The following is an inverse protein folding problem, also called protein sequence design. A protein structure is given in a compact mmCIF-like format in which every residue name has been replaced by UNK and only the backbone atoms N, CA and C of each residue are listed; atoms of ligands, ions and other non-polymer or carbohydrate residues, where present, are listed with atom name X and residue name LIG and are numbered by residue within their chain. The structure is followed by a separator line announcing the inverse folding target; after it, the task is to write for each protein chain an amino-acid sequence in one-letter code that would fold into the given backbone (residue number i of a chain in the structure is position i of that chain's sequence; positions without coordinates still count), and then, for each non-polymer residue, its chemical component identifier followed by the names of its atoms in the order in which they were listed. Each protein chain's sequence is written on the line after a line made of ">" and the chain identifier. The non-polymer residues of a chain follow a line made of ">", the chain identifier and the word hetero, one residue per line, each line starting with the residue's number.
data_IF_868896888099
#
_entry.id   IF_868896888099
#
_cell.length_a   1.000
_cell.length_b   1.000
_cell.length_c   1.000
_cell.angle_alpha   90.00
_cell.angle_beta   90.00
_cell.angle_gamma   90.00
#
_symmetry.space_group_name_H-M   'P 1'
#
loop_
_entity.id
_entity.type
_entity.pdbx_description
1 polymer ?
#
# COMPACT_ATOMS: atom_id res chain seq x y z
N UNK A 1 18.44 -6.01 -3.01
CA UNK A 1 17.17 -5.36 -3.69
C UNK A 1 17.53 -4.29 -4.29
N UNK A 2 17.15 -3.67 -5.48
CA UNK A 2 16.93 -2.95 -6.32
C UNK A 2 16.11 -1.71 -5.96
N UNK A 3 16.43 -0.45 -6.12
CA UNK A 3 15.50 0.88 -5.67
C UNK A 3 14.02 0.45 -6.35
N UNK A 4 12.87 1.01 -6.29
CA UNK A 4 11.65 0.75 -6.57
C UNK A 4 11.25 1.44 -8.17
N UNK A 5 12.29 2.25 -8.60
CA UNK A 5 12.27 2.94 -9.23
C UNK A 5 13.20 1.90 -10.44
N UNK A 6 14.10 1.52 -10.04
CA UNK A 6 14.67 0.30 -10.55
C UNK A 6 13.96 -1.17 -11.20
N UNK A 7 13.57 -1.34 -9.91
CA UNK A 7 12.53 -2.53 -10.09
C UNK A 7 10.93 -1.97 -10.69
N UNK A 8 10.55 -0.89 -10.93
CA UNK A 8 9.49 -0.34 -12.16
C UNK A 8 10.40 -0.41 -13.77
N UNK A 9 10.85 -0.18 -13.79
CA UNK A 9 11.85 -0.21 -15.13
C UNK A 9 11.72 -1.29 -15.56
N UNK A 10 12.16 -2.50 -14.69
CA UNK A 10 12.50 -4.11 -15.22
C UNK A 10 10.93 -4.03 -15.61
N UNK A 11 9.75 -3.72 -14.52
CA UNK A 11 8.43 -4.41 -14.51
C UNK A 11 7.86 -3.79 -16.31
N UNK A 12 8.04 -2.51 -16.02
CA UNK A 12 7.51 -1.69 -17.60
C UNK A 12 8.26 -2.31 -18.88
N UNK A 13 9.61 -2.66 -18.56
CA UNK A 13 10.20 -2.75 -20.04
C UNK A 13 9.73 -4.70 -20.41
N UNK A 14 9.60 -4.98 -19.39
CA UNK A 14 8.95 -6.48 -19.61
C UNK A 14 7.59 -7.06 -19.73
N UNK A 15 6.92 -5.87 -19.60
CA UNK A 15 5.25 -5.57 -19.90
C UNK A 15 5.12 -4.68 -21.60
N UNK A 16 6.03 -3.80 -21.69
CA UNK A 16 5.66 -2.82 -22.86
C UNK A 16 6.08 -4.22 -24.21
N UNK A 17 4.79 -4.80 -24.91
CA UNK A 17 4.97 -5.73 -25.56
C UNK A 17 5.16 -4.75 -27.33
N UNK A 18 6.22 -5.34 -27.62
CA UNK A 18 6.53 -4.46 -28.88
C UNK A 18 7.66 -2.93 -29.11
N UNK A 19 7.97 -2.71 -27.39
CA UNK A 19 8.45 -1.42 -26.93
C UNK A 19 7.74 -0.05 -27.87
N UNK A 20 6.61 0.16 -27.46
CA UNK A 20 5.76 1.02 -27.63
C UNK A 20 6.03 2.22 -26.48
N UNK A 21 6.67 2.41 -25.86
CA UNK A 21 6.37 3.44 -25.05
C UNK A 21 5.84 3.32 -23.71
N UNK A 22 4.61 2.64 -23.74
CA UNK A 22 3.82 2.66 -22.69
C UNK A 22 3.20 1.34 -22.46
N UNK A 23 2.24 1.55 -21.46
CA UNK A 23 1.37 0.04 -21.05
C UNK A 23 0.23 0.41 -21.46
N UNK A 24 -0.37 -0.61 -21.61
CA UNK A 24 -2.06 -0.37 -22.44
C UNK A 24 -2.31 -1.09 -20.99
N UNK A 25 -3.51 -1.40 -21.04
CA UNK A 25 -4.69 -2.27 -19.85
C UNK A 25 -4.28 -3.15 -19.20
N UNK A 26 -3.97 -4.20 -20.36
CA UNK A 26 -3.27 -5.37 -19.93
C UNK A 26 -1.57 -5.38 -19.58
N UNK A 27 -0.99 -4.64 -20.35
CA UNK A 27 0.58 -4.48 -19.82
C UNK A 27 0.57 -4.28 -18.07
N UNK A 28 -0.36 -2.98 -18.01
CA UNK A 28 -0.36 -2.39 -16.82
C UNK A 28 -0.57 -3.62 -15.67
N UNK A 29 -2.18 -4.45 -15.92
CA UNK A 29 -2.67 -4.93 -15.11
C UNK A 29 -0.99 -6.27 -14.65
N UNK A 30 -0.46 -6.80 -15.56
CA UNK A 30 0.47 -7.53 -15.56
C UNK A 30 1.66 -6.67 -14.55
N UNK A 31 2.50 -5.73 -14.96
CA UNK A 31 2.91 -5.57 -14.09
C UNK A 31 3.04 -4.69 -12.72
N UNK A 32 1.89 -4.66 -12.65
CA UNK A 32 1.62 -4.44 -11.21
C UNK A 32 1.45 -5.98 -10.34
N UNK A 33 0.78 -7.32 -10.92
CA UNK A 33 1.34 -8.40 -10.14
C UNK A 33 2.40 -8.74 -10.46
N UNK A 34 3.42 -8.17 -11.26
CA UNK A 34 4.64 -8.61 -11.43
C UNK A 34 5.74 -7.90 -10.57
N UNK A 35 4.97 -6.99 -9.81
CA UNK A 35 5.24 -5.57 -8.74
C UNK A 35 5.30 -6.22 -7.15
N UNK A 36 4.07 -6.51 -6.89
CA UNK A 36 3.01 -6.49 -5.65
C UNK A 36 2.39 -8.24 -5.51
N UNK A 37 2.38 -9.08 -6.16
CA UNK A 37 2.51 -10.48 -6.38
C UNK A 37 0.58 -10.62 -6.36
N UNK A 38 -0.40 -9.61 -6.53
CA UNK A 38 -1.66 -9.96 -6.59
C UNK A 38 -1.99 -8.64 -7.73
N UNK A 39 -3.27 -8.95 -8.12
CA UNK A 39 -4.25 -8.06 -9.00
C UNK A 39 -5.00 -7.25 -8.39
N UNK A 40 -5.01 -5.93 -9.19
CA UNK A 40 -5.72 -4.92 -8.42
C UNK A 40 -7.57 -5.13 -9.32
N UNK A 41 -8.32 -4.70 -8.63
CA UNK A 41 -10.12 -4.56 -8.91
C UNK A 41 -10.11 -3.81 -9.84
N UNK A 42 -11.57 -4.58 -10.94
CA UNK A 42 -11.85 -3.60 -11.86
C UNK A 42 -11.89 -2.20 -11.73
N UNK A 43 -12.34 -1.67 -10.68
CA UNK A 43 -12.50 -0.35 -10.25
C UNK A 43 -11.05 0.28 -10.09
N UNK A 44 -10.38 -0.09 -9.88
CA UNK A 44 -9.08 0.40 -9.59
C UNK A 44 -8.50 0.62 -11.09
N UNK A 45 -8.17 -0.54 -11.78
CA UNK A 45 -7.89 -0.14 -12.93
C UNK A 45 -8.41 0.73 -13.65
N UNK A 46 -9.91 0.71 -13.83
CA UNK A 46 -10.95 1.88 -14.36
C UNK A 46 -10.47 2.98 -13.86
N UNK A 47 -10.44 3.10 -12.74
CA UNK A 47 -10.20 5.02 -11.99
C UNK A 47 -8.52 4.90 -12.82
N UNK A 48 -7.82 4.13 -12.47
CA UNK A 48 -6.45 4.51 -13.23
C UNK A 48 -6.49 4.95 -14.74
N UNK A 49 -7.08 4.00 -15.51
CA UNK A 49 -7.08 3.93 -17.06
C UNK A 49 -8.13 5.47 -17.19
N UNK A 50 -8.69 5.90 -16.82
CA UNK A 50 -9.35 6.87 -17.69
C UNK A 50 -8.36 8.31 -16.76
N UNK A 51 -7.71 7.90 -15.83
CA UNK A 51 -6.98 9.36 -15.79
C UNK A 51 -6.23 9.80 -16.53
N UNK A 52 -5.86 8.34 -17.93
CA UNK A 52 -4.83 8.62 -18.73
C UNK A 52 -5.89 9.28 -19.80
N UNK A 53 -5.36 10.28 -20.52
CA UNK A 53 -5.54 10.93 -21.48
C UNK A 53 -6.12 10.52 -22.15
N UNK A 54 -6.88 10.71 -23.36
CA UNK A 54 -7.32 9.97 -24.41
C UNK A 54 -6.23 10.53 -26.17
N UNK A 55 -5.49 11.12 -26.03
CA UNK A 55 -4.65 11.66 -26.82
C UNK A 55 -3.25 10.90 -26.42
N UNK A 56 -3.03 9.93 -25.07
CA UNK A 56 -2.41 9.06 -24.84
C UNK A 56 -2.44 7.62 -25.40
N UNK A 57 -1.83 6.88 -25.82
CA UNK A 57 -1.73 5.28 -26.50
C UNK A 57 -1.82 4.64 -25.14
N UNK A 58 -1.37 4.77 -23.82
CA UNK A 58 -1.05 4.11 -22.53
C UNK A 58 -0.37 4.88 -21.29
N UNK A 59 0.00 3.88 -20.76
CA UNK A 59 0.65 4.74 -19.48
C UNK A 59 2.52 4.84 -19.76
N UNK A 60 2.64 5.67 -19.52
CA UNK A 60 4.29 6.11 -19.63
C UNK A 60 4.74 6.11 -18.57
N UNK A 61 5.90 5.72 -18.75
CA UNK A 61 7.26 5.38 -16.87
C UNK A 61 6.85 6.11 -16.09
N UNK A 62 7.14 7.20 -15.95
CA UNK A 62 7.10 8.44 -15.23
C UNK A 62 5.72 8.33 -14.36
N UNK A 63 4.53 8.20 -15.13
CA UNK A 63 3.16 7.73 -14.32
C UNK A 63 2.96 6.50 -13.47
N UNK A 64 3.51 5.65 -14.38
CA UNK A 64 3.69 4.18 -13.85
C UNK A 64 4.28 4.49 -12.51
N UNK A 65 5.70 4.73 -12.62
CA UNK A 65 6.31 4.84 -11.24
C UNK A 65 5.66 5.51 -10.08
N UNK A 66 4.75 6.93 -10.77
CA UNK A 66 4.08 7.59 -9.50
C UNK A 66 3.00 6.46 -9.12
N UNK A 67 2.22 6.01 -9.97
CA UNK A 67 1.18 5.43 -9.18
C UNK A 67 1.90 4.07 -8.26
N UNK A 68 2.54 3.44 -8.80
CA UNK A 68 3.87 2.15 -7.69
C UNK A 68 4.24 3.04 -6.91
N UNK A 69 4.60 3.87 -6.42
CA UNK A 69 5.32 4.85 -5.52
C UNK A 69 4.20 5.06 -4.56
N UNK A 70 3.13 5.15 -4.99
CA UNK A 70 2.18 5.66 -3.92
C UNK A 70 1.25 4.58 -3.37
N UNK A 71 1.07 3.80 -4.06
CA UNK A 71 1.13 2.37 -3.80
C UNK A 71 1.74 1.48 -2.94
N UNK A 72 3.11 1.50 -3.25
CA UNK A 72 3.95 1.17 -2.05
C UNK A 72 4.25 1.95 -0.79
N UNK A 73 3.61 3.10 -0.70
CA UNK A 73 3.27 3.91 0.34
C UNK A 73 2.12 3.82 1.06
N UNK A 74 1.15 3.38 0.17
CA UNK A 74 -0.48 2.57 1.29
C UNK A 74 -0.19 1.57 1.43
N UNK A 75 0.54 0.65 1.28
CA UNK A 75 1.04 -0.51 1.65
C UNK A 75 2.21 -0.36 3.12
N UNK A 76 2.83 0.20 3.16
CA UNK A 76 3.69 0.56 3.99
C UNK A 76 2.76 1.10 5.37
N UNK A 77 1.86 2.44 4.90
CA UNK A 77 1.00 2.53 6.17
C UNK A 77 0.18 2.01 6.62
N UNK A 78 -0.23 0.80 5.61
CA UNK A 78 -1.51 -0.30 5.97
C UNK A 78 -0.67 -1.59 7.19
N UNK A 79 0.63 -1.73 6.44
CA UNK A 79 1.52 -2.33 6.93
C UNK A 79 1.91 -2.44 8.46
N UNK A 80 2.14 -0.98 8.76
CA UNK A 80 2.42 -0.51 9.91
C UNK A 80 1.13 -0.36 10.93
N UNK A 81 -0.14 0.14 10.68
CA UNK A 81 -1.36 0.28 11.09
C UNK A 81 -1.23 -1.42 11.43
N UNK A 82 -1.07 -2.56 10.99
CA UNK A 82 -1.76 -3.75 11.01
C UNK A 82 -0.95 -4.08 12.19
N UNK A 83 0.86 -3.87 11.91
CA UNK A 83 1.63 -4.19 13.39
C UNK A 83 1.20 -3.40 14.67
N UNK A 84 1.34 -2.29 14.56
CA UNK A 84 0.53 -1.62 15.71
C UNK A 84 -0.55 -2.58 15.99
N UNK A 85 -1.82 -2.33 15.53
CA UNK A 85 -2.79 -3.41 16.31
C UNK A 85 -2.72 -4.37 16.71
N UNK A 86 -1.71 -5.36 15.52
CA UNK A 86 -1.44 -6.75 16.52
C UNK A 86 -0.24 -6.53 17.53
N UNK A 87 0.49 -5.53 17.87
CA UNK A 87 1.80 -5.12 19.09
C UNK A 87 0.25 -4.89 20.49
N UNK A 88 -1.01 -4.62 19.55
CA UNK A 88 -2.06 -4.05 21.06
C UNK A 88 -2.83 -5.48 21.20
N UNK A 89 -3.46 -5.80 20.12
CA UNK A 89 -4.03 -7.18 20.38
C UNK A 89 -3.00 -8.87 20.67
N UNK A 90 -2.76 -8.45 21.88
CA UNK A 90 -2.11 -9.46 22.68
C UNK A 90 -2.54 -11.15 22.86
N UNK A 91 -3.94 -11.18 22.77
CA UNK A 91 -4.67 -12.13 22.85
C UNK A 91 -5.19 -12.62 21.39
N UNK A 92 -4.52 -12.02 20.20
CA UNK A 92 -5.06 -12.59 18.66
C UNK A 92 -6.33 -12.86 18.48
N UNK A 93 -7.12 -11.65 19.01
CA UNK A 93 -9.11 -11.94 19.00
C UNK A 93 -9.38 -11.20 17.67
N UNK A 94 -8.81 -10.38 16.96
CA UNK A 94 -8.80 -9.89 15.85
C UNK A 94 -9.74 -7.97 16.17
N UNK A 95 -9.81 -7.62 17.47
CA UNK A 95 -10.14 -6.70 18.05
C UNK A 95 -9.30 -6.18 19.45
N UNK A 96 -9.64 -5.01 19.33
CA UNK A 96 -8.54 -3.98 20.62
C UNK A 96 -9.75 -4.01 21.54
N UNK A 97 -9.77 -4.12 22.65
CA UNK A 97 -10.40 -3.93 23.56
C UNK A 97 -10.40 -2.43 24.76
N UNK A 98 -10.23 -2.00 25.61
CA UNK A 98 -10.06 -0.36 26.48
C UNK A 98 -9.33 -1.48 27.25
N UNK A 99 -9.29 -2.85 27.97
CA UNK A 99 -8.26 -3.40 28.57
C UNK A 99 -7.07 -3.45 28.28
N UNK A 100 -6.67 -4.02 26.19
CA UNK A 100 -5.62 -4.53 25.82
C UNK A 100 -4.79 -2.85 25.70
N UNK A 101 -5.32 -1.99 25.41
CA UNK A 101 -5.17 -0.64 25.43
C UNK A 101 -4.82 -0.35 26.86
N UNK A 102 -5.30 -0.53 28.04
CA UNK A 102 -4.50 -0.08 29.62
C UNK A 102 -3.41 -1.30 29.46
N UNK A 103 -3.68 -2.27 29.18
CA UNK A 103 -2.52 -3.47 29.73
C UNK A 103 -1.02 -2.82 28.82
N UNK A 104 -1.77 -2.43 27.36
CA UNK A 104 -0.42 -2.41 26.87
C UNK A 104 0.58 -0.78 27.34
N UNK A 105 -0.45 -0.04 27.69
CA UNK A 105 0.31 1.29 28.34
C UNK A 105 1.01 1.37 29.37
N UNK A 106 0.08 0.16 30.56
CA UNK A 106 0.80 0.06 31.59
C UNK A 106 2.29 -0.45 31.33
N UNK A 107 1.96 -1.43 30.64
CA UNK A 107 3.52 -2.24 30.50
C UNK A 107 4.84 -1.14 29.24
N UNK A 108 4.69 -0.45 28.71
CA UNK A 108 5.34 0.72 27.96
C UNK A 108 5.28 2.08 28.80
N UNK A 109 4.56 2.30 29.21
CA UNK A 109 4.84 3.43 29.87
C UNK A 109 4.26 3.74 31.63
N UNK A 110 5.03 3.07 32.71
CA UNK A 110 3.89 2.91 33.86
C UNK A 110 3.72 4.08 34.43
N UNK A 111 4.38 4.83 34.14
CA UNK A 111 4.14 6.41 35.32
C UNK A 111 2.84 7.31 34.13
N UNK A 112 2.63 6.91 33.60
CA UNK A 112 0.75 7.74 32.53
C UNK A 112 -0.01 7.52 33.55
N UNK A 113 -0.92 8.39 33.71
CA UNK A 113 -2.14 8.33 34.34
C UNK A 113 -3.39 7.55 33.67
N UNK A 114 -3.88 6.94 34.38
CA UNK A 114 -5.06 5.87 33.45
C UNK A 114 -5.86 7.32 32.93
N UNK A 115 -6.30 8.29 33.90
CA UNK A 115 -7.26 9.44 32.89
C UNK A 115 -6.17 9.68 31.32
N UNK A 116 -5.30 9.50 31.02
CA UNK A 116 -4.88 10.34 29.66
C UNK A 116 -5.22 8.74 28.89
N UNK A 117 -4.83 7.70 29.28
CA UNK A 117 -4.87 6.31 28.38
C UNK A 117 -6.94 6.39 28.32
N UNK A 118 -8.05 6.94 29.08
CA UNK A 118 -9.07 6.88 29.19
C UNK A 118 -9.34 7.99 27.78
N UNK A 119 -8.94 9.41 28.56
CA UNK A 119 -9.13 10.45 27.31
C UNK A 119 -8.29 9.66 25.76
N UNK A 120 -7.16 9.08 25.72
CA UNK A 120 -7.01 8.72 24.13
C UNK A 120 -7.41 7.27 23.89
N UNK A 121 -8.58 6.71 23.85
CA UNK A 121 -9.28 5.90 23.87
C UNK A 121 -10.38 6.28 23.07
N UNK A 122 -11.05 7.72 23.80
CA UNK A 122 -12.26 7.88 23.20
C UNK A 122 -12.16 8.54 21.46
#
# INVERSE_FOLDING_TARGET
>A
MGSLRERCARAFDACDEGNKGYLNREDFEVAVVMLFGYELSEVEVDSIMSSVRPENSGILFEKFLNLMSAKKSAQLHSDETREIFTAFDMQDRGFLTFEDFKKTFNSILPKLSERIIIEAFR
#
